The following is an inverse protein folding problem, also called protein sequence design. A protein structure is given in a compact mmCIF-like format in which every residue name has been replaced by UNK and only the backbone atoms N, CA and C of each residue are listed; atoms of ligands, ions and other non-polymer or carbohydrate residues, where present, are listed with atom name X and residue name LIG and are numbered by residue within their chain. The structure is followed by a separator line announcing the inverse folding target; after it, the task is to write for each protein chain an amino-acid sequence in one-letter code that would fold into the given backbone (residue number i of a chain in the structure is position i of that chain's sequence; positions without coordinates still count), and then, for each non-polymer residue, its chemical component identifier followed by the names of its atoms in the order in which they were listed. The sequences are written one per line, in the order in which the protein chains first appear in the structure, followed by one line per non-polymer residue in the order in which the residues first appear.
data_IF_796174302200
#
_entry.id   IF_796174302200
#
_cell.length_a   1.000
_cell.length_b   1.000
_cell.length_c   1.000
_cell.angle_alpha   90.00
_cell.angle_beta   90.00
_cell.angle_gamma   90.00
#
_symmetry.space_group_name_H-M   'P 1'
#
loop_
_entity.id
_entity.type
_entity.pdbx_description
1 polymer ?
#
# COMPACT_ATOMS: atom_id res chain seq x y z
N UNK A 1 -27.14 1.81 -21.25
CA UNK A 1 -26.62 0.80 -20.62
C UNK A 1 -26.59 1.34 -19.55
N UNK A 2 -26.38 -0.15 -18.33
CA UNK A 2 -26.54 0.31 -17.04
C UNK A 2 -25.52 0.75 -16.57
N UNK A 3 -25.64 1.70 -15.15
CA UNK A 3 -24.71 2.00 -15.09
C UNK A 3 -23.32 1.10 -13.59
N UNK A 4 -22.24 0.87 -14.22
CA UNK A 4 -21.44 -0.22 -13.80
C UNK A 4 -21.11 0.28 -12.11
N UNK A 5 -21.85 -0.56 -11.09
CA UNK A 5 -21.59 0.08 -9.65
C UNK A 5 -20.33 0.46 -9.08
N UNK A 6 -18.90 0.11 -9.77
CA UNK A 6 -17.59 0.36 -9.42
C UNK A 6 -16.77 0.91 -9.61
N UNK A 7 -16.91 2.10 -9.98
CA UNK A 7 -15.95 3.08 -10.41
C UNK A 7 -15.06 3.35 -11.76
N UNK A 8 -16.14 2.14 -12.58
CA UNK A 8 -15.81 1.91 -14.34
C UNK A 8 -16.28 2.97 -15.23
N UNK A 9 -16.79 4.04 -14.35
CA UNK A 9 -17.29 5.38 -14.97
C UNK A 9 -15.99 6.59 -15.72
N UNK A 10 -15.06 6.08 -14.73
CA UNK A 10 -13.25 6.91 -15.20
C UNK A 10 -12.29 6.94 -15.58
N UNK A 11 -11.83 6.88 -16.80
CA UNK A 11 -10.57 6.55 -16.88
C UNK A 11 -10.21 7.73 -17.88
N UNK A 12 -8.67 8.27 -17.15
CA UNK A 12 -7.84 9.24 -17.93
C UNK A 12 -6.95 8.35 -18.00
N UNK A 13 -7.21 9.39 -19.87
CA UNK A 13 -5.74 8.97 -20.34
C UNK A 13 -4.84 9.53 -20.68
N UNK A 14 -4.91 10.73 -19.43
CA UNK A 14 -4.16 11.92 -19.27
C UNK A 14 -2.88 10.95 -17.86
N UNK A 15 -1.78 10.49 -18.70
CA UNK A 15 -0.52 10.82 -17.21
C UNK A 15 0.21 12.14 -17.69
N UNK A 16 -0.03 13.49 -16.99
CA UNK A 16 0.95 14.25 -16.66
C UNK A 16 1.41 13.85 -15.32
N UNK A 17 2.05 12.75 -15.23
CA UNK A 17 2.47 12.74 -13.76
C UNK A 17 3.97 13.69 -13.48
N UNK A 18 3.98 14.52 -12.46
CA UNK A 18 5.00 15.35 -12.29
C UNK A 18 6.08 14.59 -12.00
N UNK A 19 7.34 14.71 -11.96
CA UNK A 19 8.84 13.34 -11.29
C UNK A 19 9.59 14.91 -10.48
N UNK A 20 9.49 14.49 -9.46
CA UNK A 20 10.35 15.65 -8.40
C UNK A 20 11.28 14.72 -7.92
N UNK A 21 12.67 15.28 -8.29
CA UNK A 21 14.02 14.74 -7.66
C UNK A 21 14.08 14.36 -6.25
N UNK A 22 14.09 13.69 -5.61
CA UNK A 22 14.46 13.61 -4.37
C UNK A 22 16.00 14.16 -3.94
N UNK A 23 16.56 14.49 -2.82
CA UNK A 23 17.81 14.26 -2.25
C UNK A 23 17.91 13.57 -1.13
N UNK A 24 17.21 12.15 -0.93
CA UNK A 24 17.60 11.60 0.48
C UNK A 24 18.51 11.44 1.27
N UNK A 25 18.25 11.32 2.20
CA UNK A 25 19.47 11.25 3.33
C UNK A 25 20.32 9.46 2.92
N UNK A 26 21.39 9.46 3.15
CA UNK A 26 21.88 8.36 3.68
C UNK A 26 21.10 6.71 4.52
N UNK A 27 21.36 5.84 4.02
CA UNK A 27 20.65 5.02 4.93
C UNK A 27 21.19 4.98 6.32
N UNK A 28 22.97 5.45 6.78
CA UNK A 28 23.04 6.13 8.04
C UNK A 28 22.28 7.00 8.84
N UNK A 29 22.18 8.07 8.30
CA UNK A 29 21.23 9.23 8.66
C UNK A 29 20.05 8.83 9.27
N UNK A 30 19.17 7.98 8.65
CA UNK A 30 17.61 7.37 8.45
C UNK A 30 17.93 6.61 9.76
N UNK A 31 18.74 5.38 9.80
CA UNK A 31 19.21 4.42 10.83
C UNK A 31 19.03 5.42 11.91
N UNK A 32 19.80 6.21 12.35
CA UNK A 32 20.51 7.29 13.23
C UNK A 32 18.79 8.32 14.05
N UNK A 33 18.41 8.75 13.18
CA UNK A 33 17.54 9.80 13.31
C UNK A 33 16.13 8.43 13.71
N UNK A 34 16.04 7.21 13.26
CA UNK A 34 14.68 6.80 13.56
C UNK A 34 15.16 6.18 14.85
N UNK A 35 16.68 5.62 15.32
CA UNK A 35 16.58 4.97 16.35
C UNK A 35 16.48 5.94 17.90
N UNK A 36 16.94 7.27 17.58
CA UNK A 36 16.85 8.30 18.50
C UNK A 36 15.33 8.63 18.70
N UNK A 37 14.80 9.03 17.72
CA UNK A 37 13.47 9.68 17.72
C UNK A 37 12.61 8.51 18.00
N UNK A 38 12.64 7.48 17.86
CA UNK A 38 11.47 5.95 18.21
C UNK A 38 11.44 5.45 19.15
N UNK A 39 13.04 5.65 19.88
CA UNK A 39 13.76 4.48 21.31
C UNK A 39 12.51 4.98 22.96
N UNK A 40 12.27 6.30 22.41
CA UNK A 40 11.03 6.55 24.10
C UNK A 40 9.85 6.11 23.83
N UNK A 41 10.19 5.61 22.55
CA UNK A 41 8.09 4.77 22.53
C UNK A 41 8.28 3.63 22.35
N UNK A 42 9.37 2.79 22.85
CA UNK A 42 9.13 1.21 22.90
C UNK A 42 10.10 1.39 23.92
N UNK A 43 9.93 0.08 24.61
CA UNK A 43 10.67 -0.67 25.80
C UNK A 43 12.58 -1.03 25.05
N UNK A 44 11.93 -2.03 24.05
CA UNK A 44 13.55 -2.15 23.18
C UNK A 44 12.90 -1.71 21.70
N UNK A 45 14.39 -1.07 21.24
CA UNK A 45 14.08 -0.67 19.67
C UNK A 45 16.13 -0.98 19.65
N UNK A 46 15.82 -1.75 18.02
CA UNK A 46 16.79 -1.60 17.05
C UNK A 46 16.78 -0.95 15.92
N UNK A 47 17.72 -0.05 15.20
CA UNK A 47 17.39 -0.01 14.13
C UNK A 47 18.95 0.12 13.63
N UNK A 48 18.71 -1.07 12.50
CA UNK A 48 20.23 -1.60 12.14
C UNK A 48 20.12 -1.19 11.01
N UNK A 49 21.50 -1.31 9.96
CA UNK A 49 21.74 -1.08 8.48
C UNK A 49 22.26 -3.04 7.98
N UNK A 50 21.09 -3.36 7.47
CA UNK A 50 21.30 -4.85 7.39
C UNK A 50 21.19 -5.34 5.61
N UNK A 51 21.71 -6.35 5.35
CA UNK A 51 21.67 -6.84 3.76
C UNK A 51 20.15 -7.62 4.14
N UNK A 52 19.69 -7.08 2.68
CA UNK A 52 18.23 -7.20 2.37
C UNK A 52 18.15 -8.93 2.12
N UNK A 53 17.35 -9.45 3.21
CA UNK A 53 17.00 -10.66 3.35
C UNK A 53 15.98 -11.21 1.61
N UNK A 54 16.47 -12.48 0.92
CA UNK A 54 15.31 -12.88 -0.02
C UNK A 54 14.12 -12.81 0.48
N UNK A 55 13.56 -11.81 -0.16
CA UNK A 55 12.09 -11.35 0.13
C UNK A 55 10.92 -12.30 -0.77
N UNK A 56 11.23 -13.39 -1.87
CA UNK A 56 10.58 -13.91 -2.21
C UNK A 56 10.40 -14.99 -1.13
N UNK A 57 11.09 -15.49 -0.28
CA UNK A 57 11.36 -16.49 0.42
C UNK A 57 10.37 -16.50 1.95
N UNK A 58 9.36 -16.96 2.62
CA UNK A 58 8.79 -17.34 4.20
C UNK A 58 10.06 -16.19 4.43
N UNK A 59 9.65 -15.51 5.34
CA UNK A 59 7.72 -15.30 5.60
C UNK A 59 6.71 -13.91 5.17
N UNK A 60 8.20 -13.46 4.18
CA UNK A 60 8.04 -12.44 3.00
C UNK A 60 6.90 -12.76 2.13
N UNK A 61 7.66 -13.61 1.16
CA UNK A 61 6.48 -14.35 0.33
C UNK A 61 5.94 -13.12 -0.86
N UNK A 62 7.02 -12.30 -1.26
CA UNK A 62 7.06 -10.92 -1.71
C UNK A 62 7.09 -11.31 -3.52
N UNK A 63 6.88 -10.58 -4.34
CA UNK A 63 7.09 -10.59 -5.77
C UNK A 63 8.94 -10.21 -5.98
N UNK A 64 9.10 -9.61 -5.32
CA UNK A 64 10.84 -8.97 -5.76
C UNK A 64 11.66 -9.82 -4.46
N UNK A 65 12.74 -10.18 -4.79
CA UNK A 65 14.08 -10.52 -4.55
C UNK A 65 14.17 -9.55 -3.36
N UNK A 66 14.37 -8.29 -3.39
CA UNK A 66 15.08 -7.19 -2.35
C UNK A 66 14.07 -5.74 -2.29
N UNK A 67 14.89 -4.53 -1.91
CA UNK A 67 14.03 -3.28 -2.23
C UNK A 67 14.89 -2.53 -2.43
N UNK A 68 15.53 -2.25 -2.67
CA UNK A 68 16.89 -1.46 -3.32
C UNK A 68 17.12 -1.41 -4.87
N UNK A 69 17.49 -0.90 -5.35
CA UNK A 69 18.41 -0.25 -7.00
C UNK A 69 16.83 0.65 -7.29
N UNK A 70 17.61 1.84 -7.82
CA UNK A 70 16.47 3.08 -8.10
C UNK A 70 15.06 3.18 -8.26
N UNK A 71 15.73 4.01 -6.34
CA UNK A 71 13.65 3.92 -5.12
C UNK A 71 13.25 4.94 -6.14
N UNK A 72 12.19 5.27 -6.25
CA UNK A 72 10.97 6.05 -6.42
C UNK A 72 9.50 5.50 -5.74
N UNK A 73 8.46 7.02 -5.79
CA UNK A 73 7.78 6.89 -5.31
C UNK A 73 6.72 7.24 -5.95
N UNK A 74 5.85 6.49 -6.29
CA UNK A 74 4.62 6.62 -6.98
C UNK A 74 3.20 7.39 -6.03
N UNK A 75 2.90 8.16 -6.20
CA UNK A 75 1.75 9.31 -5.21
C UNK A 75 0.98 9.21 -5.77
N UNK A 76 -0.30 8.74 -6.09
CA UNK A 76 -1.67 9.58 -6.22
C UNK A 76 -2.77 9.65 -5.72
N UNK A 77 -2.23 10.25 -4.31
CA UNK A 77 -3.17 10.85 -3.18
C UNK A 77 -3.61 12.26 -3.80
N UNK A 78 -4.42 12.59 -4.62
CA UNK A 78 -4.63 13.72 -5.06
C UNK A 78 -6.07 14.18 -4.42
N UNK A 79 -6.30 15.21 -4.64
CA UNK A 79 -7.69 15.88 -3.99
C UNK A 79 -8.27 16.54 -4.92
N UNK A 80 -8.94 15.58 -6.36
CA UNK A 80 -9.64 16.53 -6.68
C UNK A 80 -11.20 16.87 -6.15
N UNK A 81 -11.87 18.39 -6.18
CA UNK A 81 -12.49 18.69 -6.24
C UNK A 81 -14.31 18.32 -7.29
N UNK A 82 -12.81 18.19 -8.16
CA UNK A 82 -14.27 17.36 -9.60
C UNK A 82 -14.72 16.08 -9.58
N UNK A 83 -14.08 15.20 -8.72
CA UNK A 83 -14.54 13.79 -9.21
C UNK A 83 -14.74 13.42 -7.45
N UNK A 84 -15.48 12.89 -7.19
CA UNK A 84 -15.84 11.94 -5.93
C UNK A 84 -14.39 10.67 -6.07
N UNK A 85 -13.95 10.92 -4.70
CA UNK A 85 -12.49 9.56 -4.75
C UNK A 85 -12.87 8.47 -4.83
N UNK A 86 -13.90 7.98 -4.76
CA UNK A 86 -15.00 5.95 -5.44
C UNK A 86 -15.17 6.16 -6.82
N UNK A 87 -14.99 7.14 -7.29
CA UNK A 87 -15.07 7.08 -8.99
C UNK A 87 -13.73 7.05 -9.35
N UNK A 88 -12.75 7.35 -8.91
CA UNK A 88 -11.51 7.75 -9.63
C UNK A 88 -10.93 6.11 -9.63
N UNK A 89 -10.17 5.63 -11.26
CA UNK A 89 -9.35 5.04 -11.16
C UNK A 89 -8.24 5.05 -11.94
N UNK A 90 -7.16 4.44 -11.20
CA UNK A 90 -5.04 4.62 -11.98
C UNK A 90 -4.98 3.49 -12.58
N UNK A 91 -4.34 3.43 -13.56
CA UNK A 91 -4.10 2.09 -14.08
C UNK A 91 -2.47 1.92 -13.89
N UNK A 92 -2.69 0.89 -12.62
CA UNK A 92 -1.17 0.88 -11.86
C UNK A 92 0.06 -0.37 -12.76
N UNK A 93 -0.77 -0.88 -13.72
CA UNK A 93 -0.28 -1.76 -14.81
C UNK A 93 0.41 -0.59 -15.75
N UNK A 94 -0.53 0.34 -16.48
CA UNK A 94 -0.05 1.45 -17.45
C UNK A 94 1.44 2.23 -17.09
N UNK A 95 1.17 2.98 -15.75
CA UNK A 95 2.05 3.38 -14.99
C UNK A 95 3.45 2.38 -14.97
N UNK A 96 3.58 1.51 -14.54
CA UNK A 96 4.88 0.41 -14.63
C UNK A 96 5.07 0.12 -16.22
N UNK A 97 4.64 0.05 -17.14
CA UNK A 97 4.45 -0.22 -18.39
C UNK A 97 5.72 1.23 -18.93
N UNK A 98 4.58 2.62 -18.71
CA UNK A 98 5.37 3.53 -19.21
C UNK A 98 6.34 4.37 -18.64
N UNK A 99 6.45 3.69 -17.52
CA UNK A 99 7.33 4.98 -16.50
C UNK A 99 8.25 4.35 -15.54
N UNK A 100 8.17 2.75 -15.25
CA UNK A 100 8.88 1.71 -14.28
C UNK A 100 9.34 0.38 -14.87
N UNK A 101 10.37 1.30 -16.04
CA UNK A 101 10.61 -0.71 -16.41
C UNK A 101 11.73 -1.40 -15.59
N UNK A 102 11.52 -3.00 -15.49
CA UNK A 102 12.35 -3.70 -14.93
C UNK A 102 12.34 -2.78 -13.21
N UNK A 103 10.87 -3.21 -13.02
CA UNK A 103 10.72 -2.84 -11.55
C UNK A 103 9.51 -3.77 -10.72
N UNK A 104 10.26 -3.59 -9.10
CA UNK A 104 9.37 -4.36 -8.68
C UNK A 104 8.31 -3.15 -7.57
N UNK A 105 7.28 -2.98 -7.78
CA UNK A 105 6.31 -2.45 -6.75
C UNK A 105 5.38 -2.69 -5.53
N UNK A 106 5.66 -2.32 -4.40
CA UNK A 106 4.88 -2.48 -3.35
C UNK A 106 4.17 -1.60 -2.88
N UNK A 107 3.34 -1.66 -2.22
CA UNK A 107 2.23 -0.25 -1.17
C UNK A 107 0.83 -0.67 -1.15
N UNK A 108 0.53 0.63 -0.62
CA UNK A 108 -1.15 0.03 -0.52
C UNK A 108 -2.02 1.10 -0.83
N UNK A 109 -3.28 0.47 -1.70
CA UNK A 109 -4.05 1.50 -2.13
C UNK A 109 -5.98 0.92 -1.50
N UNK A 110 -6.72 0.84 -2.66
CA UNK A 110 -8.17 0.90 -2.93
C UNK A 110 -8.34 0.34 -4.01
N UNK A 111 -8.58 -0.87 -4.32
CA UNK A 111 -9.62 -1.30 -5.50
C UNK A 111 -10.24 -2.45 -5.56
N UNK A 112 -11.23 -2.37 -6.27
CA UNK A 112 -12.55 -3.08 -6.25
C UNK A 112 -12.15 -4.00 -7.46
N UNK A 113 -12.99 -5.41 -7.40
CA UNK A 113 -13.35 -6.41 -8.65
C UNK A 113 -14.97 -6.11 -9.23
N UNK A 114 -14.96 -6.35 -10.60
CA UNK A 114 -16.37 -6.46 -11.35
C UNK A 114 -17.32 -6.74 -10.41
N UNK A 115 -17.28 -7.63 -9.45
CA UNK A 115 -18.36 -8.55 -8.74
C UNK A 115 -18.66 -8.00 -7.12
N UNK A 116 -17.53 -7.21 -6.69
CA UNK A 116 -17.49 -6.34 -5.46
C UNK A 116 -18.06 -4.73 -5.46
N UNK A 117 -19.53 -4.31 -4.49
CA UNK A 117 -19.99 -3.55 -4.66
C UNK A 117 -19.12 -2.56 -4.51
N UNK A 118 -18.09 -2.50 -3.38
CA UNK A 118 -17.53 -1.17 -3.41
C UNK A 118 -15.85 -1.88 -3.58
N UNK A 119 -14.89 -0.93 -2.70
CA UNK A 119 -13.65 -1.10 -2.79
C UNK A 119 -13.27 -2.03 -1.42
N UNK A 120 -12.29 -2.63 -1.91
CA UNK A 120 -11.60 -3.67 -0.81
C UNK A 120 -9.88 -3.04 -0.34
N UNK A 121 -9.42 -3.09 0.39
CA UNK A 121 -7.79 -3.02 0.63
C UNK A 121 -6.78 -3.64 -0.32
N UNK A 122 -6.30 -2.84 -1.17
CA UNK A 122 -5.43 -3.01 -2.21
C UNK A 122 -3.71 -3.39 -1.54
N UNK A 123 -3.44 -4.73 -1.66
CA UNK A 123 -2.02 -4.22 -1.09
C UNK A 123 -1.46 -5.27 -2.23
N UNK A 124 -0.48 -3.83 -2.84
CA UNK A 124 0.20 -3.93 -3.81
C UNK A 124 1.69 -4.97 -3.50
N UNK A 125 1.85 -6.08 -4.54
CA UNK A 125 3.01 -6.59 -4.93
C UNK A 125 3.29 -6.98 -6.37
N UNK A 126 4.10 -6.65 -7.04
CA UNK A 126 3.98 -6.78 -8.33
C UNK A 126 5.34 -6.74 -9.00
N UNK A 127 6.17 -7.63 -10.06
CA UNK A 127 7.06 -7.20 -10.80
C UNK A 127 6.83 -6.91 -11.72
N UNK A 128 7.40 -6.30 -12.43
CA UNK A 128 7.14 -5.89 -14.23
C UNK A 128 8.67 -5.67 -14.83
N UNK A 129 9.27 -6.71 -15.65
CA UNK A 129 9.93 -6.78 -16.92
C UNK A 129 9.77 -6.31 -17.84
N UNK A 130 10.58 -5.44 -18.39
CA UNK A 130 9.87 -4.62 -20.15
C UNK A 130 10.56 -6.00 -20.99
N UNK A 131 9.78 -6.08 -22.28
CA UNK A 131 8.55 -5.11 -22.34
C UNK A 131 7.13 -6.07 -21.86
N UNK A 132 7.06 -7.33 -21.75
CA UNK A 132 5.53 -8.19 -21.36
C UNK A 132 5.76 -8.38 -20.15
N UNK A 133 6.58 -9.00 -19.64
CA UNK A 133 6.61 -9.98 -18.18
C UNK A 133 6.19 -9.39 -17.01
N UNK A 134 4.51 -8.85 -16.59
CA UNK A 134 4.21 -9.11 -15.48
C UNK A 134 3.86 -9.97 -14.71
N UNK A 135 4.33 -10.03 -13.21
CA UNK A 135 3.92 -10.49 -11.97
C UNK A 135 3.47 -10.02 -10.83
N UNK A 136 1.90 -10.55 -10.94
CA UNK A 136 1.07 -9.55 -10.01
C UNK A 136 1.06 -10.89 -9.02
N UNK A 137 1.46 -10.53 -7.74
CA UNK A 137 1.31 -11.33 -6.20
C UNK A 137 0.14 -10.25 -5.31
N UNK A 138 -0.01 -9.50 -5.85
CA UNK A 138 -0.93 -8.19 -5.10
C UNK A 138 -2.56 -9.04 -4.46
N UNK A 139 -2.90 -8.77 -3.33
CA UNK A 139 -3.85 -9.12 -2.82
C UNK A 139 -5.00 -7.91 -2.48
N UNK A 140 -6.38 -8.62 -2.26
CA UNK A 140 -7.21 -7.70 -1.60
C UNK A 140 -7.81 -7.81 -0.60
N UNK A 141 -8.09 -6.88 0.12
CA UNK A 141 -8.58 -7.72 1.60
C UNK A 141 -9.91 -6.55 1.76
N UNK A 142 -10.99 -7.35 2.20
CA UNK A 142 -12.37 -6.63 2.76
C UNK A 142 -12.92 -7.57 3.91
N UNK A 143 -13.77 -7.09 4.77
CA UNK A 143 -14.64 -7.67 5.00
C UNK A 143 -16.07 -7.88 5.06
N UNK A 144 -16.50 -9.02 4.95
CA UNK A 144 -17.98 -9.56 4.53
C UNK A 144 -18.78 -8.67 4.96
N UNK A 145 -20.00 -8.14 4.99
CA UNK A 145 -21.28 -6.85 5.93
C UNK A 145 -21.88 -8.27 6.33
N UNK A 146 -22.19 -9.39 5.38
CA UNK A 146 -23.18 -10.46 5.95
C UNK A 146 -22.60 -10.94 7.25
N UNK A 147 -21.55 -10.96 7.45
CA UNK A 147 -21.05 -11.92 8.89
C UNK A 147 -19.55 -11.28 9.63
N UNK A 148 -19.27 -10.26 9.02
CA UNK A 148 -17.75 -10.05 9.68
C UNK A 148 -16.50 -10.28 9.37
N UNK A 149 -16.83 -11.79 8.28
CA UNK A 149 -15.70 -12.62 7.86
C UNK A 149 -14.94 -11.60 6.89
N UNK A 150 -13.70 -11.56 7.52
CA UNK A 150 -12.69 -11.05 6.73
C UNK A 150 -11.86 -12.17 5.63
N UNK A 151 -11.98 -11.45 4.21
CA UNK A 151 -11.66 -12.18 2.90
C UNK A 151 -10.34 -11.51 2.77
N UNK A 152 -9.30 -12.65 1.64
CA UNK A 152 -7.98 -12.04 1.28
C UNK A 152 -8.03 -13.05 0.49
N UNK A 153 -8.03 -12.08 -0.77
CA UNK A 153 -8.09 -12.61 -2.44
C UNK A 153 -6.81 -12.29 -3.20
N UNK A 154 -5.91 -13.30 -3.75
CA UNK A 154 -5.15 -13.03 -4.92
C UNK A 154 -5.72 -12.08 -6.18
N UNK A 155 -4.78 -11.14 -6.32
CA UNK A 155 -5.10 -10.52 -8.11
C UNK A 155 -4.50 -11.25 -8.78
N UNK A 156 -5.07 -11.74 -9.43
CA UNK A 156 -4.56 -12.42 -10.54
C UNK A 156 -4.92 -12.30 -11.73
N UNK A 157 -5.92 -11.65 -12.20
CA UNK A 157 -5.87 -10.76 -13.57
C UNK A 157 -5.21 -9.32 -13.66
N UNK A 158 -4.05 -9.22 -14.72
CA UNK A 158 -3.63 -7.80 -14.51
C UNK A 158 -4.59 -6.92 -14.79
N UNK A 159 -5.71 -6.84 -15.25
CA UNK A 159 -6.85 -5.66 -15.82
C UNK A 159 -7.24 -5.37 -14.62
N UNK A 160 -7.16 -5.88 -13.49
CA UNK A 160 -7.79 -5.67 -12.02
C UNK A 160 -6.82 -4.93 -11.10
N UNK A 161 -5.27 -4.71 -11.93
CA UNK A 161 -4.32 -3.76 -11.13
C UNK A 161 -5.23 -1.92 -10.98
N UNK A 162 -5.97 -1.68 -11.55
CA UNK A 162 -6.49 -0.74 -11.12
C UNK A 162 -7.01 -0.16 -9.85
N UNK A 163 -7.18 0.83 -9.47
CA UNK A 163 -6.84 1.27 -7.70
C UNK A 163 -7.20 2.67 -7.46
N UNK A 164 -7.61 3.65 -6.86
CA UNK A 164 -8.38 5.01 -6.32
C UNK A 164 -7.39 5.72 -6.22
N UNK A 165 -6.72 5.62 -4.88
CA UNK A 165 -5.72 6.79 -4.14
C UNK A 165 -5.37 5.86 -3.85
N UNK A 166 -3.49 6.05 -3.24
CA UNK A 166 -2.46 5.52 -2.68
C UNK A 166 -0.85 5.83 -3.28
N UNK A 167 -0.12 4.70 -2.34
CA UNK A 167 1.17 5.62 -2.28
C UNK A 167 1.76 3.88 -2.46
N UNK A 168 2.53 3.63 -3.82
CA UNK A 168 3.21 2.51 -3.79
C UNK A 168 5.18 3.21 -3.72
N UNK A 169 5.63 2.27 -3.33
CA UNK A 169 7.49 2.33 -3.26
C UNK A 169 7.58 1.51 -4.42
N UNK A 170 8.83 2.23 -5.35
CA UNK A 170 9.22 1.42 -6.55
C UNK A 170 10.27 1.07 -6.60
N UNK A 171 11.33 -0.37 -6.91
CA UNK A 171 12.76 -0.16 -6.70
C UNK A 171 13.25 -1.36 -7.76
N UNK A 172 14.60 -1.94 -7.96
CA UNK A 172 14.64 -2.99 -9.00
C UNK A 172 15.10 -3.98 -8.14
N UNK A 173 15.12 -4.38 -7.27
CA UNK A 173 13.91 -5.25 -5.93
C UNK A 173 16.38 -6.28 -5.89
N UNK A 174 16.73 -4.84 -5.23
CA UNK A 174 18.20 -5.26 -4.90
C UNK A 174 18.32 -4.97 -3.50
N UNK A 175 19.49 -5.33 -3.35
CA UNK A 175 20.06 -5.17 -1.61
C UNK A 175 20.35 -3.93 -1.20
N UNK A 176 20.10 -3.85 0.32
CA UNK A 176 20.02 -2.79 1.58
C UNK A 176 18.86 -2.47 1.87
N UNK A 177 18.70 -2.63 3.42
CA UNK A 177 17.35 -2.28 4.02
C UNK A 177 17.83 -1.61 5.23
N UNK A 178 16.93 -1.05 5.92
CA UNK A 178 17.03 -0.63 7.60
C UNK A 178 15.75 -2.16 7.99
N UNK A 179 16.73 -2.92 9.16
CA UNK A 179 15.76 -4.03 10.05
C UNK A 179 15.55 -3.26 11.08
N UNK A 180 14.49 -2.95 12.17
CA UNK A 180 13.83 -2.73 12.95
C UNK A 180 12.96 -4.25 13.68
N UNK A 181 13.17 -4.02 14.76
CA UNK A 181 12.74 -5.04 15.81
C UNK A 181 11.64 -4.61 16.94
N UNK A 182 11.08 -5.62 17.06
CA UNK A 182 9.34 -5.27 18.09
C UNK A 182 8.80 -4.06 17.90
N UNK A 183 7.56 -4.50 18.36
CA UNK A 183 5.92 -3.86 18.34
C UNK A 183 4.87 -4.21 18.03
N UNK A 184 4.11 -2.76 18.17
CA UNK A 184 2.60 -3.43 18.24
C UNK A 184 1.54 -3.05 16.76
N UNK A 185 0.47 -3.62 16.49
CA UNK A 185 -0.16 -2.93 14.92
C UNK A 185 -1.38 -2.86 15.21
N UNK A 186 -1.86 -2.09 14.81
CA UNK A 186 -3.30 -1.73 14.60
C UNK A 186 -3.82 -1.74 13.02
N UNK A 187 -5.01 -2.31 12.46
CA UNK A 187 -5.49 -1.66 11.12
C UNK A 187 -6.86 -1.58 11.45
N UNK A 188 -6.98 -1.18 10.37
CA UNK A 188 -8.16 -0.68 9.78
C UNK A 188 -8.72 -1.67 7.95
N UNK A 189 -9.93 -1.90 8.48
CA UNK A 189 -10.53 -3.26 7.33
C UNK A 189 -11.87 -2.60 6.54
N UNK A 190 -11.72 -2.32 5.48
CA UNK A 190 -13.01 -1.87 4.77
C UNK A 190 -13.78 -3.00 4.51
N UNK A 191 -15.31 -2.87 4.20
CA UNK A 191 -16.27 -3.36 4.18
C UNK A 191 -16.50 -4.11 2.89
N UNK A 192 -16.80 -5.00 1.76
CA UNK A 192 -17.50 -5.38 0.88
C UNK A 192 -18.44 -4.42 0.18
N UNK A 193 -19.25 -3.95 1.25
CA UNK A 193 -20.47 -3.53 1.10
C UNK A 193 -20.76 -1.90 1.87
N UNK A 194 -21.26 -0.52 1.53
CA UNK A 194 -21.25 0.73 2.17
C UNK A 194 -22.83 1.23 1.76
N UNK A 195 -23.41 2.19 3.02
CA UNK A 195 -24.68 2.76 2.84
C UNK A 195 -23.91 3.78 2.13
N UNK A 196 -25.08 4.04 0.95
CA UNK A 196 -25.02 5.39 0.32
C UNK A 196 -26.13 7.10 0.97
N UNK A 197 -25.65 7.98 0.59
CA UNK A 197 -23.99 8.74 0.13
C UNK A 197 -22.90 8.29 0.72
N UNK A 198 -21.77 7.82 0.16
CA UNK A 198 -20.83 7.64 0.79
C UNK A 198 -19.98 9.42 1.11
N UNK A 199 -19.41 9.08 2.57
CA UNK A 199 -18.65 10.23 3.09
C UNK A 199 -17.66 10.65 2.18
N UNK A 200 -17.28 12.07 2.73
CA UNK A 200 -15.66 12.25 2.05
C UNK A 200 -14.85 11.61 2.75
N UNK A 201 -13.49 10.98 2.09
CA UNK A 201 -12.94 10.00 2.51
C UNK A 201 -12.18 10.15 3.84
N UNK A 202 -11.80 11.10 4.58
CA UNK A 202 -11.17 11.24 5.53
C UNK A 202 -12.32 10.76 6.81
N UNK A 203 -13.75 11.13 6.44
CA UNK A 203 -14.67 10.60 7.56
C UNK A 203 -15.20 9.22 6.84
N UNK A 204 -14.96 8.63 5.51
CA UNK A 204 -15.40 7.51 5.49
C UNK A 204 -14.58 6.49 6.33
N UNK A 205 -13.00 6.72 6.02
CA UNK A 205 -12.41 6.37 7.24
C UNK A 205 -11.81 6.04 8.39
N UNK A 206 -12.25 7.00 9.10
CA UNK A 206 -12.61 7.30 10.66
C UNK A 206 -13.85 6.20 10.67
N UNK A 207 -14.83 5.84 9.72
CA UNK A 207 -15.88 5.32 10.23
C UNK A 207 -15.74 3.53 9.96
N UNK A 208 -14.85 3.22 9.67
CA UNK A 208 -13.93 2.04 9.35
C UNK A 208 -13.77 1.24 10.35
N UNK A 209 -13.99 0.34 10.67
CA UNK A 209 -13.59 -0.13 12.31
C UNK A 209 -12.28 -0.65 12.25
N UNK A 210 -11.52 0.09 13.37
CA UNK A 210 -10.04 -0.88 13.83
C UNK A 210 -10.16 -1.34 14.83
N UNK A 211 -10.63 -2.70 13.95
CA UNK A 211 -10.41 -4.12 15.36
C UNK A 211 -8.68 -4.05 15.68
N UNK A 212 -8.51 -4.54 16.92
CA UNK A 212 -7.64 -4.86 17.29
C UNK A 212 -7.20 -6.14 17.37
N UNK A 213 -6.09 -6.51 16.27
CA UNK A 213 -5.92 -7.72 15.77
C UNK A 213 -4.58 -8.46 16.50
N UNK A 214 -5.43 -9.29 17.35
CA UNK A 214 -4.49 -9.89 18.40
C UNK A 214 -3.87 -11.12 17.42
N UNK A 215 -2.64 -10.95 17.29
CA UNK A 215 -1.90 -11.60 16.00
C UNK A 215 -1.31 -13.20 16.71
N UNK A 216 -1.64 -13.82 16.21
CA UNK A 216 -1.43 -15.52 16.62
C UNK A 216 0.10 -16.32 15.69
N UNK A 217 0.90 -14.73 15.21
CA UNK A 217 1.76 -15.37 14.33
C UNK A 217 2.52 -14.13 14.05
N UNK A 218 3.56 -14.13 13.69
CA UNK A 218 4.57 -12.65 12.72
C UNK A 218 3.66 -12.29 11.74
N UNK A 219 3.53 -11.06 11.47
CA UNK A 219 3.14 -10.45 10.61
C UNK A 219 3.87 -9.82 9.57
N UNK A 220 3.53 -9.31 8.14
CA UNK A 220 4.69 -9.22 6.90
C UNK A 220 3.75 -7.81 6.63
N UNK A 221 3.95 -6.71 7.59
CA UNK A 221 3.69 -5.39 6.79
C UNK A 221 4.14 -4.77 5.62
N UNK A 222 3.56 -4.21 4.80
CA UNK A 222 4.11 -3.47 3.77
C UNK A 222 3.43 -2.06 3.48
N UNK A 223 4.43 -1.10 3.49
CA UNK A 223 3.44 0.42 3.31
C UNK A 223 4.37 1.16 3.03
N UNK A 224 4.07 2.61 2.71
CA UNK A 224 5.52 3.72 2.50
C UNK A 224 4.36 4.53 3.09
N UNK A 225 5.59 5.42 3.89
CA UNK A 225 5.55 6.65 4.98
C UNK A 225 6.21 7.98 3.80
N UNK A 226 5.47 8.99 3.53
CA UNK A 226 6.30 9.98 3.37
C UNK A 226 6.27 11.68 4.07
N UNK A 227 6.93 11.76 4.50
CA UNK A 227 7.19 12.87 5.73
C UNK A 227 7.22 14.07 4.95
N UNK A 228 6.17 15.33 4.50
CA UNK A 228 5.81 16.30 3.74
C UNK A 228 5.72 17.59 4.60
N UNK A 229 5.45 17.71 5.85
CA UNK A 229 5.37 18.41 6.72
C UNK A 229 6.60 18.36 8.24
N UNK A 230 7.30 18.29 8.60
CA UNK A 230 7.61 18.03 9.37
C UNK A 230 6.88 18.58 11.12
N UNK A 231 5.85 18.96 11.33
CA UNK A 231 5.15 18.79 11.97
C UNK A 231 5.35 18.08 13.37
N UNK A 232 5.60 18.53 14.48
CA UNK A 232 5.36 17.73 15.70
C UNK A 232 3.81 16.92 15.89
N UNK A 233 3.45 15.64 15.98
CA UNK A 233 2.25 15.00 16.61
C UNK A 233 2.70 14.85 17.76
N UNK A 234 1.69 15.76 18.72
CA UNK A 234 1.28 15.53 20.27
C UNK A 234 0.28 14.54 20.28
N UNK A 235 -0.23 13.62 19.32
CA UNK A 235 -1.38 12.64 19.66
C UNK A 235 -1.09 11.64 19.01
N UNK A 236 -1.00 9.90 19.30
CA UNK A 236 -1.30 8.84 17.91
C UNK A 236 -1.96 9.05 17.15
N UNK A 237 -1.75 9.10 15.99
CA UNK A 237 -2.62 8.95 14.92
C UNK A 237 -3.36 7.79 14.40
N UNK A 238 -4.23 7.37 15.10
CA UNK A 238 -5.09 5.98 14.58
C UNK A 238 -5.53 5.42 13.52
N UNK A 239 -5.90 7.09 12.54
CA UNK A 239 -6.70 7.11 11.32
C UNK A 239 -6.26 8.28 10.30
N UNK A 240 -4.53 7.99 9.96
CA UNK A 240 -4.16 8.43 8.93
C UNK A 240 -3.98 7.56 7.69
N UNK A 241 -3.50 8.35 6.68
CA UNK A 241 -3.06 7.23 5.38
C UNK A 241 -1.76 7.03 5.59
N UNK A 242 -1.74 5.78 6.23
CA UNK A 242 -0.15 5.16 6.70
C UNK A 242 -0.25 3.37 7.07
N UNK A 243 -0.03 2.77 5.79
CA UNK A 243 0.25 1.18 6.19
C UNK A 243 -1.12 0.38 6.37
N UNK A 244 -0.90 -0.93 5.37
CA UNK A 244 -2.22 -1.76 5.61
C UNK A 244 -1.39 -3.17 5.39
N UNK A 245 -1.64 -4.32 6.43
CA UNK A 245 -1.30 -5.38 6.76
C UNK A 245 -2.07 -6.76 5.98
N UNK A 246 -1.39 -8.06 5.70
CA UNK A 246 -1.48 -9.16 4.89
C UNK A 246 -1.14 -9.95 6.05
N UNK A 247 -1.96 -11.41 6.05
CA UNK A 247 -1.18 -12.28 6.65
C UNK A 247 -0.74 -13.32 5.46
N UNK A 248 0.34 -13.25 4.82
CA UNK A 248 1.22 -14.39 4.22
C UNK A 248 1.39 -15.55 5.02
N UNK A 249 0.25 -15.61 5.17
CA UNK A 249 0.71 -17.62 6.10
C UNK A 249 -0.35 -17.96 4.86
N UNK A 250 0.42 -19.10 3.98
CA UNK A 250 -0.35 -19.79 2.79
C UNK A 250 -0.39 -21.27 3.84
N UNK A 251 -1.87 -21.98 3.43
CA UNK A 251 -1.93 -23.32 3.35
C UNK A 251 -1.56 -23.54 2.05
#
# INVERSE_FOLDING_TARGET
MAEEPNGDLYRTDRLPYMTFPTNPPTLSEIAEVLQNGMQPLFQQLTVDIANCPCLTKPPYNLAGVGLGGNTSIIDFVHYSEILPWYRRRVNIQEILTSSCPDSFVIGSSYATKPHMPHYGHLIMNATYRAPMDLKNESRLIFAERRNGQTTIEKLTDPNQMKATQGIMFVSEALGGVLKMKYGSVACNLMWDDYQEPLLPFYEFIKRQQCPEIHLESDMVAVGTIINNEPGLWTQEQRYNIVSYLSRLCGQ
#
